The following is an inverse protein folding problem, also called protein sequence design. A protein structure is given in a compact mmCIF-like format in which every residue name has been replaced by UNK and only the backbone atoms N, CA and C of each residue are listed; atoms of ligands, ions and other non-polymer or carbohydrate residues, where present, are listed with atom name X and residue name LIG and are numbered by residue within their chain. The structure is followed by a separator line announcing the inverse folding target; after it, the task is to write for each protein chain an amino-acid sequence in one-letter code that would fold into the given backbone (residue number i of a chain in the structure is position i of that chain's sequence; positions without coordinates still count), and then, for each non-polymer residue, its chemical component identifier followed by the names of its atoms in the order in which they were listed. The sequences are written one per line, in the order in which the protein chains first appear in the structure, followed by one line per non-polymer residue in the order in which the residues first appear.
data_IF_456628215238
#
_entry.id   IF_456628215238
#
_cell.length_a   1.000
_cell.length_b   1.000
_cell.length_c   1.000
_cell.angle_alpha   90.00
_cell.angle_beta   90.00
_cell.angle_gamma   90.00
#
_symmetry.space_group_name_H-M   'P 1'
#
loop_
_entity.id
_entity.type
_entity.pdbx_description
1 polymer ?
#
# COMPACT_ATOMS: atom_id res chain seq x y z
N UNK A 1 39.59 -11.30 17.31
CA UNK A 1 39.45 -10.00 17.34
C UNK A 1 38.21 -10.22 16.43
N UNK A 2 38.30 -10.66 15.05
CA UNK A 2 37.43 -10.86 14.29
C UNK A 2 36.11 -11.63 14.31
N UNK A 3 36.24 -12.60 15.11
CA UNK A 3 34.94 -13.32 15.33
C UNK A 3 33.99 -12.57 15.93
N UNK A 4 34.46 -11.68 17.39
CA UNK A 4 33.74 -10.31 17.99
C UNK A 4 33.03 -9.61 16.91
N UNK A 5 33.54 -9.31 16.31
CA UNK A 5 33.33 -8.57 15.25
C UNK A 5 32.04 -9.00 14.23
N UNK A 6 32.23 -9.96 14.14
CA UNK A 6 30.99 -10.73 13.37
C UNK A 6 29.73 -11.34 14.81
N UNK A 7 30.29 -11.80 15.46
CA UNK A 7 29.14 -12.03 16.27
C UNK A 7 28.59 -10.74 16.99
N UNK A 8 29.06 -9.07 17.13
CA UNK A 8 28.37 -8.09 17.18
C UNK A 8 27.78 -7.75 16.50
N UNK A 9 27.85 -8.09 14.84
CA UNK A 9 27.64 -7.33 13.60
C UNK A 9 25.94 -8.26 13.58
N UNK A 10 26.67 -9.63 13.87
CA UNK A 10 25.01 -10.57 14.01
C UNK A 10 23.64 -10.30 14.82
N UNK A 11 24.56 -10.02 16.11
CA UNK A 11 23.26 -9.50 17.31
C UNK A 11 22.69 -8.52 17.23
N UNK A 12 23.76 -7.18 16.44
CA UNK A 12 22.86 -5.76 16.00
C UNK A 12 21.96 -5.95 15.01
N UNK A 13 22.11 -6.63 13.90
CA UNK A 13 21.50 -6.78 12.84
C UNK A 13 19.76 -7.46 13.09
N UNK A 14 20.18 -8.41 13.97
CA UNK A 14 18.84 -9.41 14.62
C UNK A 14 17.71 -8.41 15.98
N UNK A 15 18.77 -7.55 16.29
CA UNK A 15 18.12 -6.56 17.14
C UNK A 15 17.10 -5.40 16.36
N UNK A 16 18.16 -4.99 15.00
CA UNK A 16 17.57 -3.91 14.56
C UNK A 16 15.88 -4.38 13.64
N UNK A 17 16.27 -5.64 12.97
CA UNK A 17 15.11 -6.43 12.06
C UNK A 17 13.74 -6.70 13.79
N UNK A 18 14.24 -6.84 14.80
CA UNK A 18 12.72 -7.10 15.89
C UNK A 18 12.06 -5.54 15.63
N UNK A 19 12.90 -4.62 16.34
CA UNK A 19 12.52 -3.61 16.06
C UNK A 19 11.69 -2.98 14.65
N UNK A 20 12.28 -2.74 14.05
CA UNK A 20 11.69 -3.05 12.64
C UNK A 20 10.10 -3.58 12.62
N UNK A 21 9.86 -4.99 12.96
CA UNK A 21 8.68 -5.61 12.47
C UNK A 21 7.76 -5.81 13.77
N UNK A 22 8.02 -5.33 15.21
CA UNK A 22 7.59 -4.28 16.20
C UNK A 22 6.53 -3.56 16.02
N UNK A 23 7.63 -2.27 15.17
CA UNK A 23 7.02 -0.83 14.59
C UNK A 23 6.04 -1.04 13.91
N UNK A 24 6.41 -1.88 12.96
CA UNK A 24 5.34 -2.43 11.60
C UNK A 24 4.29 -2.55 12.27
N UNK A 25 3.88 -3.75 12.90
CA UNK A 25 2.76 -4.28 13.89
C UNK A 25 2.33 -3.59 14.72
N UNK A 26 2.54 -2.58 15.05
CA UNK A 26 1.66 -1.83 16.15
C UNK A 26 1.18 -0.68 15.45
N UNK A 27 1.85 0.19 14.14
CA UNK A 27 1.25 0.58 13.12
C UNK A 27 0.28 0.02 12.62
N UNK A 28 0.05 -1.26 12.08
CA UNK A 28 -1.40 -1.84 11.57
C UNK A 28 -2.37 -1.66 12.73
N UNK A 29 -2.03 -2.39 14.26
CA UNK A 29 -3.23 -2.21 14.93
C UNK A 29 -3.48 -0.93 15.35
N UNK A 30 -2.97 0.10 15.06
CA UNK A 30 -3.58 1.65 15.26
C UNK A 30 -4.32 1.65 14.26
N UNK A 31 -4.11 1.63 12.83
CA UNK A 31 -4.93 1.72 12.12
C UNK A 31 -6.39 0.97 12.00
N UNK A 32 -6.50 -0.38 12.54
CA UNK A 32 -7.31 -1.19 12.46
C UNK A 32 -8.48 -0.78 13.82
N UNK A 33 -7.56 -0.20 14.91
CA UNK A 33 -8.72 0.04 16.16
C UNK A 33 -9.22 1.62 15.28
N UNK A 34 -8.42 2.24 15.02
CA UNK A 34 -8.83 3.45 14.35
C UNK A 34 -10.51 3.20 13.36
N UNK A 35 -10.26 2.20 12.54
CA UNK A 35 -11.35 1.87 11.91
C UNK A 35 -12.43 1.22 12.58
N UNK A 36 -11.88 0.54 13.76
CA UNK A 36 -13.15 -0.13 14.65
C UNK A 36 -14.23 1.30 15.11
N UNK A 37 -13.50 2.16 16.02
CA UNK A 37 -14.13 3.32 16.58
C UNK A 37 -14.59 4.11 15.29
N UNK A 38 -14.22 3.93 13.96
CA UNK A 38 -14.53 4.99 12.68
C UNK A 38 -16.43 4.21 12.49
N UNK A 39 -16.59 2.61 12.86
CA UNK A 39 -17.99 1.95 12.32
C UNK A 39 -18.70 2.52 13.39
N UNK A 40 -18.71 2.64 14.51
CA UNK A 40 -19.78 3.08 15.86
C UNK A 40 -20.16 4.34 15.77
N UNK A 41 -19.30 5.07 14.95
CA UNK A 41 -19.67 6.90 14.98
C UNK A 41 -20.26 7.32 13.69
N UNK A 42 -20.86 6.54 12.63
CA UNK A 42 -21.39 6.34 11.44
C UNK A 42 -22.89 5.95 11.80
N UNK A 43 -23.46 5.44 12.65
CA UNK A 43 -25.15 4.87 12.72
C UNK A 43 -26.03 5.48 11.72
N UNK A 44 -25.82 7.02 11.51
CA UNK A 44 -27.21 8.03 11.70
C UNK A 44 -28.41 7.24 10.23
N UNK A 45 -27.79 7.07 9.41
CA UNK A 45 -28.69 6.29 8.48
C UNK A 45 -29.66 5.58 8.97
N UNK A 46 -29.32 4.61 9.74
CA UNK A 46 -30.20 3.17 10.23
C UNK A 46 -31.21 3.75 11.57
N UNK A 47 -31.09 4.80 11.84
CA UNK A 47 -32.05 5.29 12.97
C UNK A 47 -33.28 6.13 12.25
N UNK A 48 -32.74 7.24 11.12
CA UNK A 48 -34.03 7.99 10.46
C UNK A 48 -34.85 6.70 9.70
N UNK A 49 -34.25 5.79 8.76
CA UNK A 49 -34.84 4.32 8.02
C UNK A 49 -35.98 4.12 9.04
N UNK A 50 -35.31 3.90 10.46
CA UNK A 50 -36.44 3.04 11.23
C UNK A 50 -37.48 3.69 12.02
N UNK A 51 -37.09 5.15 12.00
CA UNK A 51 -38.26 6.41 12.68
C UNK A 51 -39.18 6.75 11.55
N UNK A 52 -39.00 6.16 10.31
CA UNK A 52 -39.60 6.63 9.17
C UNK A 52 -40.81 5.37 8.23
N UNK A 53 -40.97 4.47 9.81
CA UNK A 53 -42.04 3.54 9.17
C UNK A 53 -43.54 4.32 10.08
N UNK A 54 -44.51 4.06 9.13
CA UNK A 54 -45.56 4.67 9.92
C UNK A 54 -46.60 3.28 11.05
N UNK A 55 -46.41 3.39 12.10
CA UNK A 55 -47.42 2.61 13.30
C UNK A 55 -48.54 3.36 13.44
N UNK A 56 -49.27 3.02 12.54
CA UNK A 56 -50.89 3.47 12.78
C UNK A 56 -51.65 2.85 13.55
N UNK A 57 -52.60 2.88 14.07
CA UNK A 57 -53.53 4.13 14.60
C UNK A 57 -53.81 4.60 15.69
N UNK A 58 -54.42 6.03 16.38
CA UNK A 58 -54.92 6.69 17.14
C UNK A 58 -54.07 7.17 18.15
N UNK A 59 -54.10 8.65 18.07
CA UNK A 59 -54.75 9.44 19.19
C UNK A 59 -54.56 11.32 18.64
N UNK A 60 -55.38 11.83 18.56
CA UNK A 60 -56.07 13.32 18.40
C UNK A 60 -54.78 14.14 18.55
N UNK A 61 -54.19 14.72 18.13
CA UNK A 61 -53.82 16.23 18.06
C UNK A 61 -53.59 17.03 16.80
N UNK A 62 -54.07 18.15 16.75
CA UNK A 62 -54.17 19.50 15.08
C UNK A 62 -52.38 19.68 15.49
N UNK A 63 -52.21 20.46 14.43
CA UNK A 63 -51.19 20.84 14.02
C UNK A 63 -49.62 20.22 13.05
N UNK A 64 -49.85 20.13 12.61
CA UNK A 64 -48.84 20.47 11.10
C UNK A 64 -49.19 19.56 10.01
N UNK A 65 -49.47 19.79 9.35
CA UNK A 65 -49.64 19.47 7.79
C UNK A 65 -48.07 20.46 7.31
N UNK A 66 -46.95 19.92 8.03
CA UNK A 66 -45.64 19.68 6.75
C UNK A 66 -45.69 19.09 5.86
N UNK A 67 -46.21 19.87 4.81
CA UNK A 67 -45.80 19.00 2.91
C UNK A 67 -44.60 18.26 3.01
N UNK A 68 -44.61 17.15 3.32
CA UNK A 68 -43.79 16.70 2.94
C UNK A 68 -43.32 16.28 1.37
N UNK A 69 -43.56 16.98 0.54
CA UNK A 69 -42.75 16.23 -0.55
C UNK A 69 -41.39 15.48 -0.21
N UNK A 70 -41.37 13.87 -1.21
CA UNK A 70 -40.27 13.07 -0.72
C UNK A 70 -39.17 13.54 -1.54
N UNK A 71 -39.36 14.73 -2.47
CA UNK A 71 -38.29 14.75 -3.48
C UNK A 71 -37.65 16.05 -2.45
N UNK A 72 -37.84 16.46 -1.52
CA UNK A 72 -37.03 17.81 -0.90
C UNK A 72 -36.95 17.12 0.13
N UNK A 73 -36.93 15.56 0.66
CA UNK A 73 -36.27 15.15 1.95
C UNK A 73 -35.65 14.75 1.45
N UNK A 74 -34.57 14.00 0.42
CA UNK A 74 -33.59 13.39 0.10
C UNK A 74 -32.30 14.22 0.27
N UNK A 75 -31.68 14.34 1.40
CA UNK A 75 -30.28 15.14 1.85
C UNK A 75 -29.50 14.08 2.19
N UNK A 76 -28.43 14.80 0.79
CA UNK A 76 -27.05 14.19 0.61
C UNK A 76 -26.36 14.09 2.30
N UNK A 77 -25.48 12.96 2.97
CA UNK A 77 -24.56 13.76 3.61
C UNK A 77 -22.94 13.09 3.16
N UNK A 78 -22.27 13.67 3.55
CA UNK A 78 -20.98 13.53 3.95
C UNK A 78 -20.01 13.28 5.18
N UNK A 79 -18.86 13.03 5.02
CA UNK A 79 -17.65 13.28 6.23
C UNK A 79 -16.61 13.57 5.84
N UNK A 80 -16.09 15.20 6.13
CA UNK A 80 -14.85 15.21 5.59
C UNK A 80 -13.77 14.87 6.59
N UNK A 81 -12.84 13.69 6.23
CA UNK A 81 -11.50 13.41 7.26
C UNK A 81 -10.91 14.05 6.67
N UNK A 82 -9.58 14.32 7.97
CA UNK A 82 -8.21 14.38 8.19
C UNK A 82 -7.13 13.49 8.45
N UNK A 83 -5.93 13.35 8.17
CA UNK A 83 -5.39 12.40 8.79
C UNK A 83 -4.35 12.79 9.74
N UNK A 84 -4.57 14.25 10.16
CA UNK A 84 -3.99 14.84 11.71
C UNK A 84 -5.51 15.78 12.39
N UNK A 85 -5.08 16.30 13.38
CA UNK A 85 -6.28 17.16 14.13
C UNK A 85 -6.29 18.33 13.48
N UNK A 86 -6.42 18.58 12.25
CA UNK A 86 -6.56 19.75 11.39
C UNK A 86 -7.58 20.68 11.54
N UNK A 87 -8.85 20.19 12.11
CA UNK A 87 -9.82 20.88 12.53
C UNK A 87 -9.75 20.98 14.04
N UNK A 88 -8.79 20.81 14.93
CA UNK A 88 -8.46 21.86 16.46
C UNK A 88 -7.83 23.30 15.59
N UNK A 89 -7.28 23.81 14.83
CA UNK A 89 -7.28 24.80 14.64
C UNK A 89 -8.36 25.94 13.78
N UNK A 90 -8.97 26.83 14.40
CA UNK A 90 -10.04 26.88 14.20
C UNK A 90 -9.73 28.12 12.38
N UNK A 91 -8.83 28.28 12.09
CA UNK A 91 -8.81 28.81 10.88
C UNK A 91 -8.73 27.80 9.44
N UNK A 92 -8.07 26.73 9.80
CA UNK A 92 -8.47 25.53 8.96
C UNK A 92 -9.93 24.87 8.67
N UNK A 93 -10.46 24.97 10.14
CA UNK A 93 -12.07 24.56 9.97
C UNK A 93 -12.47 25.84 9.40
N UNK A 94 -12.52 26.94 9.52
CA UNK A 94 -13.78 27.85 8.69
C UNK A 94 -13.23 28.19 7.11
N UNK A 95 -11.61 27.73 6.91
CA UNK A 95 -11.26 27.22 5.35
C UNK A 95 -12.13 25.88 5.00
N UNK A 96 -12.11 24.99 5.69
CA UNK A 96 -12.63 23.68 5.30
C UNK A 96 -14.22 24.40 4.98
N UNK A 97 -14.84 25.02 6.00
CA UNK A 97 -16.32 25.37 6.27
C UNK A 97 -16.55 26.80 4.59
N UNK A 98 -16.01 27.10 4.24
CA UNK A 98 -15.88 27.95 3.20
C UNK A 98 -15.67 27.48 1.95
N UNK A 99 -15.03 26.52 1.60
CA UNK A 99 -15.13 25.78 0.24
C UNK A 99 -15.87 24.64 0.44
N UNK A 100 -16.43 23.97 1.66
CA UNK A 100 -17.20 23.18 1.08
C UNK A 100 -19.03 24.19 1.14
N UNK A 101 -19.16 25.00 1.21
CA UNK A 101 -20.06 26.25 0.99
C UNK A 101 -20.29 26.29 -0.27
N UNK A 102 -19.08 26.61 -1.08
CA UNK A 102 -19.13 27.05 -2.42
C UNK A 102 -19.63 25.89 -3.28
N UNK A 103 -19.65 24.84 -2.68
CA UNK A 103 -20.42 23.52 -3.63
C UNK A 103 -21.42 23.27 -2.71
N UNK A 104 -22.26 23.96 -1.85
CA UNK A 104 -23.52 23.92 -1.59
C UNK A 104 -23.42 23.26 -0.03
N UNK A 105 -22.31 22.78 0.28
CA UNK A 105 -22.30 21.77 1.51
C UNK A 105 -22.60 22.74 2.75
N UNK A 106 -23.57 22.21 3.70
CA UNK A 106 -23.75 22.79 4.99
C UNK A 106 -22.98 22.14 5.84
N UNK A 107 -22.35 22.74 6.77
CA UNK A 107 -21.72 21.98 8.06
C UNK A 107 -23.03 21.87 9.04
N UNK A 108 -23.06 20.40 9.19
CA UNK A 108 -24.15 19.99 10.11
C UNK A 108 -23.31 20.08 11.97
N UNK A 109 -22.10 19.13 11.99
CA UNK A 109 -21.87 18.57 13.06
C UNK A 109 -20.00 18.73 12.95
N UNK A 110 -19.45 19.25 14.38
CA UNK A 110 -18.18 18.18 13.89
C UNK A 110 -17.78 17.35 14.75
N UNK A 111 -17.66 16.31 14.51
CA UNK A 111 -17.35 15.35 14.86
C UNK A 111 -16.57 14.59 16.19
N UNK A 112 -15.38 15.07 15.46
CA UNK A 112 -13.41 15.68 16.53
C UNK A 112 -12.48 16.64 15.19
N UNK A 113 -11.43 16.38 15.83
CA UNK A 113 -10.46 17.37 15.42
C UNK A 113 -10.67 16.82 13.96
N UNK A 114 -10.68 15.87 13.57
CA UNK A 114 -10.32 15.29 12.45
C UNK A 114 -11.72 14.77 11.44
N UNK A 115 -12.73 15.36 11.94
CA UNK A 115 -13.82 14.75 11.10
C UNK A 115 -15.00 15.87 10.77
N UNK A 116 -15.29 16.09 9.96
CA UNK A 116 -16.79 16.76 9.90
C UNK A 116 -17.82 16.49 9.44
N UNK A 117 -18.63 16.65 9.30
CA UNK A 117 -20.52 16.23 8.89
C UNK A 117 -20.89 17.51 8.15
N UNK A 118 -21.15 17.19 6.93
CA UNK A 118 -21.80 17.55 6.08
C UNK A 118 -23.37 17.74 5.65
N UNK A 119 -24.15 18.50 5.13
CA UNK A 119 -25.46 17.84 5.07
C UNK A 119 -25.98 19.12 3.19
N UNK A 120 -26.08 18.29 2.15
CA UNK A 120 -26.60 19.00 0.83
C UNK A 120 -28.16 18.61 0.63
N UNK A 121 -28.77 19.62 0.12
CA UNK A 121 -30.17 19.06 -0.41
C UNK A 121 -29.94 18.42 -1.66
N UNK A 122 -30.61 17.19 -1.60
CA UNK A 122 -30.57 16.53 -3.57
C UNK A 122 -30.29 17.63 -4.46
N UNK A 123 -31.56 18.76 -4.31
CA UNK A 123 -31.71 19.56 -5.24
C UNK A 123 -31.10 20.35 -5.79
N UNK A 124 -29.93 20.67 -5.05
CA UNK A 124 -28.68 21.34 -5.86
C UNK A 124 -27.67 20.70 -6.74
N UNK A 125 -27.84 19.12 -6.63
CA UNK A 125 -27.03 18.30 -7.21
C UNK A 125 -27.18 18.61 -8.70
N UNK A 126 -28.30 19.06 -9.54
CA UNK A 126 -28.73 18.90 -11.00
C UNK A 126 -28.29 20.20 -11.50
N UNK A 127 -28.49 21.25 -10.33
CA UNK A 127 -28.23 22.71 -10.82
C UNK A 127 -26.22 23.20 -11.22
N UNK A 128 -25.52 21.80 -10.69
CA UNK A 128 -24.27 21.99 -10.54
C UNK A 128 -23.57 21.45 -11.58
N UNK A 129 -24.03 20.23 -12.28
CA UNK A 129 -24.28 19.62 -13.31
C UNK A 129 -24.58 20.15 -14.90
N UNK A 130 -25.85 20.78 -14.34
CA UNK A 130 -26.05 21.96 -16.37
C UNK A 130 -25.97 22.89 -16.16
N UNK A 131 -25.31 23.45 -14.78
CA UNK A 131 -24.29 24.97 -14.87
C UNK A 131 -23.71 24.78 -16.22
N UNK A 132 -23.23 25.13 -17.40
CA UNK A 132 -22.52 24.91 -18.24
C UNK A 132 -22.02 26.72 -18.55
N UNK A 133 -20.83 26.84 -17.53
CA UNK A 133 -19.99 27.84 -17.50
C UNK A 133 -18.28 26.66 -17.32
N UNK A 134 -17.50 27.34 -18.35
CA UNK A 134 -16.11 26.86 -18.73
C UNK A 134 -15.49 26.32 -17.07
N UNK A 135 -15.96 27.13 -15.97
CA UNK A 135 -14.82 26.47 -14.73
C UNK A 135 -15.69 25.89 -13.48
N UNK A 136 -14.64 24.21 -14.62
CA UNK A 136 -14.49 23.19 -13.26
C UNK A 136 -14.68 23.67 -11.38
N UNK A 137 -14.97 23.13 -10.96
CA UNK A 137 -15.02 23.71 -9.53
C UNK A 137 -13.39 23.58 -9.25
N UNK A 138 -13.08 24.33 -8.23
CA UNK A 138 -11.50 23.95 -8.10
C UNK A 138 -11.04 23.01 -7.43
N UNK A 139 -12.28 22.12 -6.89
CA UNK A 139 -11.46 20.59 -6.16
C UNK A 139 -12.89 19.91 -6.24
N UNK A 140 -13.08 18.58 -6.18
CA UNK A 140 -13.78 17.76 -6.08
C UNK A 140 -14.86 17.90 -4.96
N UNK A 141 -16.29 18.00 -5.41
CA UNK A 141 -17.23 18.35 -4.32
C UNK A 141 -17.53 17.12 -3.46
N UNK A 142 -17.50 15.73 -3.68
CA UNK A 142 -17.44 14.68 -3.18
C UNK A 142 -16.55 14.06 -2.24
N UNK A 143 -15.41 14.81 -2.45
CA UNK A 143 -13.99 14.90 -1.58
C UNK A 143 -14.17 14.62 -0.08
N UNK A 144 -13.48 12.91 0.58
CA UNK A 144 -13.42 12.22 1.86
C UNK A 144 -12.79 13.08 2.21
N UNK A 145 -11.81 13.66 1.93
CA UNK A 145 -10.75 13.51 2.46
C UNK A 145 -10.13 15.35 2.35
N UNK A 146 -9.76 15.85 3.60
CA UNK A 146 -8.57 17.01 3.58
C UNK A 146 -7.47 17.57 4.05
N UNK A 147 -7.00 18.05 3.02
CA UNK A 147 -5.35 17.98 3.95
C UNK A 147 -4.28 17.33 2.95
N UNK A 148 -2.99 17.30 2.51
CA UNK A 148 -2.00 16.38 1.94
C UNK A 148 -1.82 15.29 2.63
N UNK A 149 -2.02 14.01 1.53
CA UNK A 149 -2.07 12.59 1.71
C UNK A 149 -0.28 12.26 1.88
N UNK A 150 0.17 13.49 1.41
CA UNK A 150 2.07 13.41 1.38
C UNK A 150 2.26 12.77 2.76
N UNK A 151 3.07 11.79 3.20
CA UNK A 151 3.34 11.23 4.54
C UNK A 151 4.71 11.27 3.80
N UNK A 152 5.51 12.57 4.18
CA UNK A 152 6.68 12.81 3.79
C UNK A 152 8.08 11.78 4.47
N UNK A 153 6.91 11.53 5.92
CA UNK A 153 7.71 10.76 6.84
C UNK A 153 7.58 8.92 6.01
N UNK A 154 6.87 8.87 5.37
CA UNK A 154 6.57 7.05 4.69
C UNK A 154 7.73 7.58 3.39
N UNK A 155 8.05 8.36 2.81
CA UNK A 155 8.95 8.16 2.21
C UNK A 155 10.42 8.58 2.52
N UNK A 156 10.97 9.26 3.17
CA UNK A 156 11.96 9.88 4.22
C UNK A 156 11.78 8.03 4.88
N UNK A 157 11.40 7.10 5.38
CA UNK A 157 11.54 5.85 6.33
C UNK A 157 11.95 4.85 4.78
N UNK A 158 11.30 5.27 3.50
CA UNK A 158 11.53 4.16 2.53
C UNK A 158 12.85 4.67 1.98
N UNK A 159 13.51 6.24 2.05
CA UNK A 159 14.87 6.24 1.85
C UNK A 159 15.76 5.85 2.99
N UNK A 160 15.45 5.70 4.10
CA UNK A 160 16.34 5.41 5.17
C UNK A 160 16.63 3.78 4.88
N UNK A 161 15.73 3.02 4.85
CA UNK A 161 15.72 1.76 4.38
C UNK A 161 16.07 1.33 3.12
N UNK A 162 16.10 2.15 2.11
CA UNK A 162 16.91 1.67 1.19
C UNK A 162 18.41 1.69 1.37
N UNK A 163 18.67 2.98 2.08
CA UNK A 163 20.13 3.32 2.97
C UNK A 163 20.82 1.86 3.45
N UNK A 164 19.91 2.07 4.58
CA UNK A 164 20.60 0.88 5.53
C UNK A 164 20.41 -0.86 4.73
N UNK A 165 19.93 -0.45 3.29
CA UNK A 165 20.67 -2.05 2.42
C UNK A 165 21.75 -1.61 2.07
N UNK A 166 21.92 -0.79 0.61
CA UNK A 166 22.47 -0.61 0.08
C UNK A 166 24.10 0.09 0.55
N UNK A 167 24.22 0.48 1.85
CA UNK A 167 25.47 0.93 2.32
C UNK A 167 26.06 -0.23 3.02
N UNK A 168 25.27 -1.30 3.46
CA UNK A 168 26.38 -2.27 4.13
C UNK A 168 26.96 -3.10 3.38
N UNK A 169 25.99 -3.35 1.64
CA UNK A 169 26.53 -4.07 0.84
C UNK A 169 27.75 -3.64 -0.16
N UNK A 170 27.63 -2.14 -0.34
CA UNK A 170 28.45 -1.28 -0.94
C UNK A 170 29.92 -1.38 0.22
N UNK A 171 30.01 -0.99 1.28
CA UNK A 171 31.14 -1.63 2.13
C UNK A 171 31.78 -2.95 1.72
N UNK A 172 31.10 -3.41 2.39
CA UNK A 172 31.22 -5.38 1.67
C UNK A 172 31.92 -5.22 0.90
N UNK A 173 31.62 -5.03 -0.38
CA UNK A 173 32.00 -5.19 -1.83
C UNK A 173 33.42 -4.38 -1.79
N UNK A 174 33.29 -3.50 -1.16
CA UNK A 174 34.52 -1.90 -1.46
C UNK A 174 35.64 -2.88 -0.31
N UNK A 175 35.56 -3.65 0.83
CA UNK A 175 36.13 -4.37 1.49
C UNK A 175 37.24 -5.51 0.86
N UNK A 176 36.47 -6.32 -0.24
CA UNK A 176 36.71 -7.43 -0.65
C UNK A 176 37.42 -6.84 -1.91
N UNK A 177 37.00 -6.07 -2.57
CA UNK A 177 37.63 -5.39 -3.71
C UNK A 177 38.95 -4.95 -3.25
N UNK A 178 39.08 -4.06 -2.34
CA UNK A 178 40.49 -3.54 -1.60
C UNK A 178 42.01 -4.58 -1.30
N UNK A 179 40.64 -5.66 -0.78
CA UNK A 179 41.41 -6.43 -0.40
C UNK A 179 42.19 -7.29 -1.67
N UNK A 180 41.25 -8.04 -2.54
CA UNK A 180 41.89 -9.01 -3.79
C UNK A 180 42.92 -7.90 -4.65
N UNK A 181 42.66 -6.71 -4.41
CA UNK A 181 43.29 -5.59 -5.37
C UNK A 181 45.05 -5.51 -4.55
N UNK A 182 45.25 -6.09 -3.48
CA UNK A 182 45.92 -5.45 -2.52
C UNK A 182 46.97 -7.21 -2.11
N UNK A 183 46.40 -7.91 -2.76
CA UNK A 183 47.15 -9.43 -2.72
C UNK A 183 48.00 -9.48 -3.64
N UNK A 184 49.10 -9.54 -3.05
CA UNK A 184 50.62 -9.77 -4.04
C UNK A 184 50.19 -10.61 -5.01
N UNK A 185 50.99 -10.68 -6.23
CA UNK A 185 50.72 -11.59 -7.43
C UNK A 185 51.22 -12.89 -7.51
N UNK A 186 51.92 -13.04 -6.40
CA UNK A 186 52.57 -14.56 -5.77
C UNK A 186 51.28 -15.47 -5.52
N UNK A 187 50.26 -15.91 -5.95
CA UNK A 187 50.17 -17.07 -6.33
C UNK A 187 51.00 -17.89 -6.47
N UNK A 188 51.53 -19.16 -5.71
CA UNK A 188 52.25 -20.09 -6.40
C UNK A 188 51.23 -20.76 -7.28
N UNK A 189 51.85 -20.51 -9.01
CA UNK A 189 51.43 -20.99 -9.55
C UNK A 189 51.38 -22.74 -9.58
N UNK A 190 50.49 -23.21 -9.28
CA UNK A 190 50.10 -24.64 -9.07
C UNK A 190 51.56 -25.64 -10.28
N UNK A 191 52.57 -26.42 -9.31
CA UNK A 191 52.89 -27.38 -10.48
C UNK A 191 51.90 -27.95 -11.41
N UNK A 192 51.72 -27.98 -12.44
CA UNK A 192 51.26 -28.71 -13.38
C UNK A 192 51.92 -29.92 -13.21
N UNK A 193 51.20 -30.89 -12.29
CA UNK A 193 51.50 -32.13 -12.65
C UNK A 193 51.49 -32.87 -13.52
N UNK A 194 52.82 -33.26 -13.69
CA UNK A 194 53.27 -33.94 -14.99
C UNK A 194 52.63 -34.20 -16.20
N UNK A 195 53.34 -33.77 -17.17
CA UNK A 195 52.70 -34.27 -18.52
C UNK A 195 52.73 -35.90 -18.63
N UNK A 196 51.62 -36.33 -19.31
CA UNK A 196 51.01 -37.89 -19.00
C UNK A 196 52.17 -38.42 -20.01
N UNK A 197 52.73 -39.54 -19.78
CA UNK A 197 53.67 -40.74 -20.43
C UNK A 197 53.12 -40.70 -21.52
N UNK A 198 53.95 -40.27 -22.51
CA UNK A 198 54.24 -40.42 -24.13
C UNK A 198 54.13 -41.96 -24.41
N UNK A 199 52.83 -42.23 -24.75
CA UNK A 199 52.23 -43.90 -25.10
C UNK A 199 52.47 -43.86 -26.87
N UNK A 200 53.69 -44.82 -27.16
CA UNK A 200 54.46 -45.16 -28.44
C UNK A 200 53.05 -46.03 -28.94
N UNK A 201 53.04 -45.55 -30.28
CA UNK A 201 52.19 -46.61 -31.12
C UNK A 201 52.24 -48.19 -31.69
N UNK A 202 52.61 -49.04 -30.79
CA UNK A 202 52.13 -50.45 -30.82
C UNK A 202 50.78 -50.86 -31.76
N UNK A 203 51.42 -51.08 -32.66
CA UNK A 203 50.43 -51.38 -33.93
C UNK A 203 50.51 -53.06 -33.54
N UNK A 204 49.15 -53.19 -33.46
CA UNK A 204 48.65 -54.95 -34.68
C UNK A 204 47.49 -55.10 -33.94
N UNK A 205 46.51 -55.23 -34.89
CA UNK A 205 45.44 -56.34 -35.33
C UNK A 205 44.14 -56.76 -34.64
N UNK A 206 43.20 -56.66 -35.86
CA UNK A 206 41.49 -57.20 -35.86
C UNK A 206 41.26 -58.29 -35.42
N UNK A 207 40.17 -58.27 -34.70
CA UNK A 207 39.06 -59.66 -34.77
C UNK A 207 37.58 -58.88 -34.44
N UNK A 208 36.71 -59.35 -35.32
CA UNK A 208 35.31 -58.56 -35.35
C UNK A 208 34.21 -59.15 -34.56
N UNK A 209 33.21 -58.17 -33.86
CA UNK A 209 31.70 -58.73 -33.63
C UNK A 209 30.65 -59.27 -34.50
N UNK A 210 30.11 -60.26 -33.41
CA UNK A 210 29.21 -60.89 -34.71
C UNK A 210 28.05 -60.11 -33.98
N UNK A 211 27.22 -60.18 -35.76
CA UNK A 211 25.65 -60.36 -35.83
C UNK A 211 24.50 -60.27 -34.87
N UNK A 212 23.57 -60.00 -35.52
CA UNK A 212 21.96 -60.40 -35.47
C UNK A 212 21.74 -60.12 -34.08
N UNK A 213 20.16 -59.52 -33.98
CA UNK A 213 18.46 -59.72 -34.01
C UNK A 213 17.75 -58.56 -34.18
N UNK A 214 17.09 -58.83 -34.74
CA UNK A 214 16.09 -57.16 -34.73
C UNK A 214 14.67 -57.35 -34.46
N UNK A 215 13.82 -55.80 -34.14
CA UNK A 215 12.66 -55.96 -34.39
C UNK A 215 12.16 -54.50 -34.06
N UNK A 216 11.68 -53.85 -35.01
CA UNK A 216 10.33 -53.37 -35.49
C UNK A 216 9.43 -53.45 -34.63
N UNK A 217 9.05 -51.84 -34.42
CA UNK A 217 7.47 -50.99 -34.40
C UNK A 217 7.73 -49.83 -34.06
N UNK A 218 7.34 -49.05 -34.72
CA UNK A 218 6.46 -47.74 -34.55
C UNK A 218 6.32 -47.15 -35.93
N UNK A 219 4.89 -47.51 -36.32
CA UNK A 219 4.27 -46.32 -37.68
C UNK A 219 4.10 -44.79 -37.44
N UNK A 220 4.33 -44.40 -38.15
CA UNK A 220 3.84 -43.17 -39.03
C UNK A 220 2.44 -43.04 -38.92
N UNK A 221 1.96 -42.12 -38.90
CA UNK A 221 1.55 -40.88 -39.77
C UNK A 221 0.87 -39.61 -39.12
N UNK A 222 0.95 -38.56 -39.21
CA UNK A 222 0.36 -36.87 -39.34
C UNK A 222 1.40 -36.23 -40.21
N UNK A 223 1.17 -35.90 -41.65
CA UNK A 223 -0.49 -35.51 -41.40
C UNK A 223 -0.73 -33.68 -41.73
N UNK A 224 -0.53 -33.16 -42.73
CA UNK A 224 -0.91 -31.88 -43.39
C UNK A 224 -2.13 -31.73 -43.84
#
# INVERSE_FOLDING_TARGET
MIEVLFLSLLVSSLGFEAVLISSWIYSEQKTLKQQIEEETLTPYESANAKASKPLQPNSHSEHQKQLDDPALSESEYKIVRANRDLFRNPAIFHKLCEEEAEVGWIMLEKLDDRRVRFKRPANLRDHEYDQSSDELPRFDPYRTHYGSSLDFTSWLAAIAFLTAIVLPAYLGYALVSATLNNLPNSLPRIPLLNPPPEVTPEVEQEEPLPEEIPEQLETEPQGI
#
